data_IF_268317648047
#
_entry.id   IF_268317648047
#
_cell.length_a   1.000
_cell.length_b   1.000
_cell.length_c   1.000
_cell.angle_alpha   90.00
_cell.angle_beta   90.00
_cell.angle_gamma   90.00
#
_symmetry.space_group_name_H-M   'P 1'
#
loop_
_entity.id
_entity.type
_entity.pdbx_description
1 polymer ?
#
# COMPACT_ATOMS: atom_id res chain seq x y z
N UNK A 1 -6.53 -7.02 -12.32
CA UNK A 1 -6.00 -5.32 -12.77
C UNK A 1 -6.76 -5.13 -13.69
N UNK A 2 -6.45 -3.59 -13.16
CA UNK A 2 -8.02 -2.37 -13.74
C UNK A 2 -6.44 -1.77 -15.27
N UNK A 3 -6.74 -1.58 -16.18
CA UNK A 3 -6.07 -0.97 -17.15
C UNK A 3 -6.05 0.60 -16.88
N UNK A 4 -5.23 1.64 -16.93
CA UNK A 4 -5.51 2.98 -17.10
C UNK A 4 -5.24 3.16 -18.59
N UNK A 5 -5.23 4.66 -18.95
CA UNK A 5 -5.16 5.13 -20.03
C UNK A 5 -3.94 5.46 -20.39
N UNK A 6 -2.92 5.21 -18.81
CA UNK A 6 -1.35 5.92 -19.45
C UNK A 6 -0.89 4.18 -19.52
N UNK A 7 0.20 3.54 -20.62
CA UNK A 7 0.96 2.98 -21.29
C UNK A 7 1.36 2.36 -19.93
N UNK A 8 1.75 1.16 -19.81
CA UNK A 8 1.86 0.18 -18.65
C UNK A 8 1.86 0.17 -17.34
N UNK A 9 1.05 1.20 -17.05
CA UNK A 9 0.24 1.70 -15.52
C UNK A 9 -1.04 0.84 -15.71
N UNK A 10 -1.01 0.00 -14.60
CA UNK A 10 -2.03 -0.84 -14.13
C UNK A 10 -2.49 -0.66 -12.68
N UNK A 11 -3.26 -0.72 -12.18
CA UNK A 11 -4.32 -1.00 -10.60
C UNK A 11 -4.71 -2.04 -10.08
N UNK A 12 -4.50 -2.15 -9.07
CA UNK A 12 -5.42 -3.75 -7.99
C UNK A 12 -5.70 -3.34 -6.78
N UNK A 13 -6.59 -3.78 -6.28
CA UNK A 13 -7.04 -3.97 -4.85
C UNK A 13 -5.92 -4.36 -4.67
N UNK A 14 -5.41 -4.24 -3.09
CA UNK A 14 -4.25 -4.88 -2.58
C UNK A 14 -4.91 -5.99 -2.41
N UNK A 15 -3.86 -7.13 -1.42
CA UNK A 15 -4.36 -8.76 -0.72
C UNK A 15 -3.16 -8.58 0.24
N UNK A 16 -3.70 -9.20 0.69
CA UNK A 16 -2.84 -9.95 2.50
C UNK A 16 -1.27 -9.67 2.19
N UNK A 17 -0.69 -10.30 1.01
CA UNK A 17 0.89 -10.49 0.12
C UNK A 17 1.42 -9.27 0.13
N UNK A 18 0.59 -8.13 0.23
CA UNK A 18 1.13 -6.88 -0.18
C UNK A 18 0.97 -6.02 1.26
N UNK A 19 0.80 -6.53 2.62
CA UNK A 19 1.16 -6.00 3.74
C UNK A 19 2.28 -5.40 3.61
N UNK A 20 3.79 -5.87 3.48
CA UNK A 20 5.06 -5.38 3.73
C UNK A 20 4.82 -4.09 2.89
N UNK A 21 4.87 -4.25 1.58
CA UNK A 21 5.35 -3.21 0.68
C UNK A 21 4.30 -2.08 0.95
N UNK A 22 2.90 -2.01 1.70
CA UNK A 22 2.61 -1.08 1.78
C UNK A 22 2.93 -0.18 3.10
N UNK A 23 3.38 -1.28 3.98
CA UNK A 23 4.16 -0.66 5.35
C UNK A 23 5.37 0.35 4.79
N UNK A 24 6.10 -0.33 3.79
CA UNK A 24 7.28 0.41 2.81
C UNK A 24 6.87 1.79 2.33
N UNK A 25 6.09 1.62 1.80
CA UNK A 25 5.68 2.99 1.47
C UNK A 25 4.60 4.06 2.12
N UNK A 26 4.27 3.44 3.09
CA UNK A 26 3.87 4.14 4.35
C UNK A 26 5.16 5.29 4.66
N UNK A 27 5.85 4.35 5.16
CA UNK A 27 7.21 4.83 6.04
C UNK A 27 8.13 6.01 5.12
N UNK A 28 8.12 5.00 3.55
CA UNK A 28 8.58 6.17 2.56
C UNK A 28 8.12 7.29 2.45
N UNK A 29 7.08 7.69 2.55
CA UNK A 29 6.09 8.62 2.05
C UNK A 29 6.32 9.64 3.69
N UNK A 30 5.99 9.17 5.03
CA UNK A 30 6.55 10.02 6.54
C UNK A 30 8.13 10.14 6.06
N UNK A 31 8.82 10.07 6.03
CA UNK A 31 10.12 10.08 6.01
C UNK A 31 10.20 11.27 5.06
N UNK A 32 9.30 11.51 3.93
CA UNK A 32 9.93 12.79 2.88
C UNK A 32 8.71 13.94 3.78
N UNK A 33 7.77 13.52 4.40
CA UNK A 33 6.77 14.33 5.16
C UNK A 33 7.58 15.35 6.18
N UNK A 34 8.97 14.57 6.96
CA UNK A 34 9.63 14.42 8.24
C UNK A 34 8.64 13.92 9.05
N UNK A 35 7.86 12.98 8.95
CA UNK A 35 6.83 12.64 10.11
C UNK A 35 7.27 10.52 10.22
N UNK A 36 8.65 10.28 10.09
CA UNK A 36 8.37 9.29 10.53
C UNK A 36 8.99 8.21 11.59
N UNK A 37 8.49 9.33 12.35
CA UNK A 37 8.72 8.90 14.02
C UNK A 37 7.12 8.71 14.32
N UNK A 38 6.16 8.93 13.82
CA UNK A 38 4.66 9.21 13.81
C UNK A 38 4.44 7.78 12.94
N UNK A 39 4.56 7.04 12.73
CA UNK A 39 4.45 5.92 11.75
C UNK A 39 4.92 4.68 12.89
N UNK A 40 3.63 4.12 13.62
CA UNK A 40 3.55 3.33 15.19
C UNK A 40 3.09 2.04 14.43
N UNK A 41 2.65 2.41 12.77
CA UNK A 41 1.82 1.15 12.43
C UNK A 41 3.59 -0.15 12.37
N UNK A 42 2.76 -1.47 12.40
CA UNK A 42 3.70 -2.74 12.13
C UNK A 42 2.93 -3.77 11.27
N UNK A 43 3.07 -4.10 10.78
CA UNK A 43 2.86 -5.43 9.50
C UNK A 43 1.77 -6.15 10.03
N UNK A 44 1.49 -6.79 11.42
CA UNK A 44 0.40 -7.15 11.92
C UNK A 44 -0.91 -6.67 12.45
N UNK A 45 -0.71 -5.35 12.97
CA UNK A 45 -1.67 -3.70 12.72
C UNK A 45 -1.73 -3.54 11.58
N UNK A 46 -1.02 -3.51 10.47
CA UNK A 46 -2.17 -2.75 9.10
C UNK A 46 -2.57 -4.29 8.85
N UNK A 47 -2.40 -5.74 8.78
CA UNK A 47 -2.69 -6.60 8.02
C UNK A 47 -4.21 -7.05 8.56
N UNK A 48 -4.70 -6.45 10.05
CA UNK A 48 -5.99 -6.86 10.74
C UNK A 48 -6.66 -5.45 10.43
N UNK A 49 -5.92 -4.30 10.38
CA UNK A 49 -7.03 -2.99 9.56
C UNK A 49 -7.65 -3.29 8.40
N UNK A 50 -6.40 -3.38 7.46
CA UNK A 50 -6.75 -3.69 6.23
C UNK A 50 -7.33 -5.26 5.57
N UNK A 51 -7.25 -6.12 6.68
CA UNK A 51 -7.97 -7.63 5.68
C UNK A 51 -7.83 -8.73 7.34
N UNK A 52 -8.53 -7.83 8.76
CA UNK A 52 -8.95 -8.44 9.63
C UNK A 52 -10.32 -8.60 9.46
N UNK A 53 -11.43 -9.10 10.56
CA UNK A 53 -12.54 -9.57 10.24
C UNK A 53 -13.09 -8.40 10.81
N UNK A 54 -13.16 -7.31 10.86
CA UNK A 54 -13.31 -5.58 10.75
C UNK A 54 -12.47 -4.83 10.10
N UNK A 55 -12.59 -5.23 8.40
CA UNK A 55 -12.09 -4.44 7.40
C UNK A 55 -12.65 -2.91 8.01
N UNK A 56 -11.70 -1.89 8.21
CA UNK A 56 -11.80 -0.49 8.23
C UNK A 56 -11.20 0.25 7.00
N UNK A 57 -10.34 0.13 6.39
CA UNK A 57 -9.34 0.63 4.98
C UNK A 57 -9.18 -0.54 4.16
N UNK A 58 -9.31 0.10 2.68
CA UNK A 58 -9.16 -0.37 1.72
C UNK A 58 -7.55 0.36 0.97
N UNK A 59 -7.22 -0.76 0.12
CA UNK A 59 -5.60 0.22 -0.42
C UNK A 59 -5.54 -0.64 -2.03
N UNK A 60 -5.16 0.52 -2.75
CA UNK A 60 -4.73 0.32 -4.11
C UNK A 60 -3.78 0.42 -4.69
N UNK A 61 -3.28 -0.60 -4.96
CA UNK A 61 -1.65 -0.61 -5.28
C UNK A 61 -1.63 -0.38 -6.85
N UNK A 62 -0.83 0.49 -7.82
CA UNK A 62 -0.27 0.94 -8.41
C UNK A 62 1.08 0.33 -8.85
N UNK A 63 1.13 -0.51 -10.38
CA UNK A 63 2.19 -0.79 -11.01
C UNK A 63 2.51 -0.26 -12.19
N UNK A 64 3.96 -0.04 -12.51
CA UNK A 64 4.54 0.57 -13.81
C UNK A 64 5.36 -0.42 -14.10
N UNK A 65 5.19 -0.76 -15.22
CA UNK A 65 5.47 -2.43 -15.91
C UNK A 65 5.95 -3.61 -14.87
N UNK A 66 4.73 -3.40 -13.68
CA UNK A 66 4.83 -4.75 -13.26
C UNK A 66 5.87 -4.22 -12.47
N UNK A 67 6.21 -3.26 -11.68
CA UNK A 67 6.21 -3.53 -10.77
C UNK A 67 5.55 -2.33 -9.48
N UNK A 68 5.40 -2.31 -8.22
CA UNK A 68 4.79 -1.54 -7.97
C UNK A 68 5.60 0.24 -7.20
N UNK A 69 4.78 0.82 -7.39
CA UNK A 69 5.35 2.46 -7.74
C UNK A 69 3.99 3.29 -6.78
N UNK A 70 2.93 2.80 -6.15
CA UNK A 70 2.17 3.35 -5.46
C UNK A 70 1.18 2.49 -4.63
N UNK A 71 0.11 3.25 -3.94
CA UNK A 71 -0.50 2.85 -3.27
C UNK A 71 -1.71 3.94 -2.80
#
# INVERSE_FOLDING_TARGET
MINTAIPKFTMRFATKDDVAQILSFIKELAEYEKLAHEVVATEETLAKTLFGERKVAEVIMGFYDAEPVGF
#
